data_IF_865791566327
#
_entry.id   IF_865791566327
#
_cell.length_a   1.000
_cell.length_b   1.000
_cell.length_c   1.000
_cell.angle_alpha   90.00
_cell.angle_beta   90.00
_cell.angle_gamma   90.00
#
_symmetry.space_group_name_H-M   'P 1'
#
loop_
_entity.id
_entity.type
_entity.pdbx_description
1 polymer ?
#
# COMPACT_ATOMS: atom_id res chain seq x y z
N UNK A 1 2.02 -6.55 13.94
CA UNK A 1 0.44 -6.33 13.03
C UNK A 1 0.45 -6.56 11.97
N UNK A 2 -0.03 -7.26 11.66
CA UNK A 2 -0.76 -7.15 9.39
C UNK A 2 -1.19 -5.40 9.22
N UNK A 3 -0.78 -5.16 8.22
CA UNK A 3 -1.07 -3.86 7.56
C UNK A 3 -2.23 -4.21 6.25
N UNK A 4 -3.28 -3.43 6.54
CA UNK A 4 -4.40 -3.51 5.43
C UNK A 4 -4.64 -2.84 4.56
N UNK A 5 -4.84 -3.18 3.54
CA UNK A 5 -5.43 -1.99 2.24
C UNK A 5 -5.67 -0.99 2.59
N UNK A 6 -6.52 -1.17 3.62
CA UNK A 6 -7.37 -0.04 3.86
C UNK A 6 -6.54 1.50 5.08
N UNK A 7 -5.45 0.23 5.67
CA UNK A 7 -4.49 1.63 6.25
C UNK A 7 -3.46 1.86 5.17
N UNK A 8 -2.89 1.27 4.48
CA UNK A 8 -2.01 1.81 3.64
C UNK A 8 -2.31 2.92 2.80
N UNK A 9 -3.59 2.56 2.01
CA UNK A 9 -4.82 3.78 1.74
C UNK A 9 -4.46 5.09 2.21
N UNK A 10 -5.45 4.72 3.44
CA UNK A 10 -5.17 6.16 4.63
C UNK A 10 -4.14 6.62 4.61
N UNK A 11 -2.81 5.80 5.06
CA UNK A 11 -1.21 7.00 4.97
C UNK A 11 -1.24 7.09 3.88
N UNK A 12 -1.47 6.67 2.58
CA UNK A 12 -0.95 7.42 1.44
C UNK A 12 -1.65 8.87 0.83
N UNK A 13 -2.98 9.00 1.43
CA UNK A 13 -4.20 10.07 1.24
C UNK A 13 -3.72 11.05 2.52
N UNK A 14 -2.66 10.59 3.76
CA UNK A 14 -2.63 11.65 4.51
C UNK A 14 -3.55 11.68 5.56
N UNK A 15 -4.25 10.39 6.21
CA UNK A 15 -4.55 9.82 6.75
C UNK A 15 -6.27 10.20 7.27
N UNK A 16 -6.89 9.23 7.67
CA UNK A 16 -8.25 8.91 8.25
C UNK A 16 -8.91 10.08 8.05
N UNK A 17 -9.16 11.64 8.82
CA UNK A 17 -9.28 12.57 8.64
C UNK A 17 -9.76 13.06 6.68
N UNK A 18 -8.56 13.27 6.24
CA UNK A 18 -8.94 13.18 5.05
C UNK A 18 -9.44 12.47 4.65
N UNK A 19 -9.41 11.55 4.09
CA UNK A 19 -10.48 10.28 4.57
C UNK A 19 -11.79 10.97 4.23
N UNK A 20 -12.44 11.00 5.32
CA UNK A 20 -13.40 11.33 5.87
C UNK A 20 -14.23 12.69 5.39
N UNK A 21 -13.64 13.12 4.97
CA UNK A 21 -13.88 14.34 4.48
C UNK A 21 -14.13 14.09 3.11
N UNK A 22 -13.11 13.79 2.31
CA UNK A 22 -13.47 13.26 0.37
C UNK A 22 -14.76 12.50 0.69
N UNK A 23 -15.20 11.34 1.55
CA UNK A 23 -16.08 10.51 1.24
C UNK A 23 -17.21 10.89 2.09
N UNK A 24 -17.51 11.94 2.81
CA UNK A 24 -17.94 12.93 3.28
C UNK A 24 -18.80 12.00 4.12
N UNK A 25 -17.86 11.35 5.16
CA UNK A 25 -18.34 9.98 6.08
C UNK A 25 -17.93 10.60 7.13
N UNK A 26 -18.26 9.53 8.37
CA UNK A 26 -17.94 10.13 9.85
C UNK A 26 -16.39 9.32 10.21
N UNK A 27 -15.50 9.96 10.58
CA UNK A 27 -14.36 9.57 11.49
C UNK A 27 -14.88 8.04 11.69
N UNK A 28 -15.63 8.18 12.85
CA UNK A 28 -16.10 6.37 12.98
C UNK A 28 -15.90 5.64 12.07
N UNK A 29 -17.25 5.93 10.91
CA UNK A 29 -17.21 5.14 9.52
C UNK A 29 -15.65 4.55 9.28
N UNK A 30 -15.06 5.49 8.82
CA UNK A 30 -13.63 5.46 8.61
C UNK A 30 -12.94 4.41 9.01
N UNK A 31 -13.11 4.73 10.73
CA UNK A 31 -12.06 3.77 11.55
C UNK A 31 -12.65 2.34 11.71
N UNK A 32 -14.27 2.08 11.57
CA UNK A 32 -14.48 0.90 11.32
C UNK A 32 -14.35 -0.10 10.59
N UNK A 33 -14.34 0.79 8.92
CA UNK A 33 -13.69 -0.48 7.99
C UNK A 33 -12.35 -0.77 7.86
N UNK A 34 -11.54 0.81 8.47
CA UNK A 34 -10.08 0.29 8.20
C UNK A 34 -9.58 -0.45 9.62
N UNK A 35 -9.79 -0.48 10.41
CA UNK A 35 -9.57 -1.34 12.03
C UNK A 35 -10.00 -2.18 12.63
N UNK A 36 -11.53 -2.07 12.50
CA UNK A 36 -11.98 -3.41 13.10
C UNK A 36 -11.91 -4.41 12.02
N UNK A 37 -11.71 -5.36 13.41
CA UNK A 37 -11.52 -6.96 12.09
C UNK A 37 -12.83 -7.19 12.30
N UNK A 38 -13.66 -7.43 11.15
CA UNK A 38 -14.44 -7.86 10.96
C UNK A 38 -14.69 -9.54 10.55
N UNK A 39 -15.91 -10.29 11.29
CA UNK A 39 -15.85 -11.96 10.94
C UNK A 39 -15.63 -12.46 9.52
N UNK A 40 -14.90 -12.99 9.16
CA UNK A 40 -15.08 -13.46 7.71
C UNK A 40 -16.58 -13.66 6.98
N UNK A 41 -16.97 -12.78 5.96
CA UNK A 41 -17.74 -12.16 5.69
C UNK A 41 -18.73 -11.15 5.84
N UNK A 42 -18.19 -10.39 7.02
CA UNK A 42 -18.69 -9.22 7.59
C UNK A 42 -18.05 -8.13 6.50
N UNK A 43 -19.17 -6.80 6.59
CA UNK A 43 -18.28 -5.68 5.83
C UNK A 43 -17.38 -4.99 6.89
N UNK A 44 -16.35 -4.94 7.02
CA UNK A 44 -15.02 -4.79 7.86
C UNK A 44 -14.05 -5.32 7.92
N UNK A 45 -12.73 -4.79 7.66
CA UNK A 45 -11.69 -5.96 8.10
C UNK A 45 -10.34 -5.46 7.19
N UNK A 46 -10.25 -4.43 7.21
CA UNK A 46 -9.13 -3.78 6.26
C UNK A 46 -9.53 -3.40 4.32
N UNK A 47 -10.48 -3.55 4.41
CA UNK A 47 -11.17 -3.37 2.90
C UNK A 47 -11.70 -1.77 3.01
N UNK A 48 -11.39 -0.84 1.57
CA UNK A 48 -12.28 0.29 1.32
C UNK A 48 -13.29 -0.05 0.71
N UNK A 49 -14.50 0.56 1.25
CA UNK A 49 -15.91 -0.33 0.26
C UNK A 49 -15.64 0.59 -1.30
N UNK A 50 -16.33 0.05 -2.36
CA UNK A 50 -16.43 0.53 -3.49
C UNK A 50 -16.83 1.67 -4.17
N UNK A 51 -17.82 2.60 -2.92
CA UNK A 51 -18.42 3.76 -2.93
C UNK A 51 -16.94 4.58 -2.70
N UNK A 52 -16.23 3.83 -2.05
CA UNK A 52 -15.34 5.20 -1.56
C UNK A 52 -13.93 5.07 -1.98
N UNK A 53 -13.90 3.95 -3.19
CA UNK A 53 -12.74 4.13 -4.29
C UNK A 53 -12.57 5.33 -5.18
N UNK A 54 -13.81 5.52 -6.00
CA UNK A 54 -13.76 6.77 -7.03
C UNK A 54 -13.45 8.46 -6.53
N UNK A 55 -14.24 8.23 -5.46
CA UNK A 55 -13.64 9.86 -4.41
C UNK A 55 -12.68 9.96 -4.27
N UNK A 56 -11.59 8.90 -3.73
CA UNK A 56 -10.61 8.76 -3.05
C UNK A 56 -9.48 8.60 -4.22
N UNK A 57 -9.66 8.31 -5.35
CA UNK A 57 -8.95 8.53 -6.84
C UNK A 57 -8.77 9.90 -7.31
N UNK A 58 -9.90 10.47 -7.60
CA UNK A 58 -10.18 11.74 -7.79
C UNK A 58 -9.56 12.81 -7.03
N UNK A 59 -9.67 12.44 -5.75
CA UNK A 59 -8.86 13.69 -4.80
C UNK A 59 -7.47 13.29 -5.24
N UNK A 60 -6.68 12.21 -5.34
CA UNK A 60 -5.74 11.51 -4.90
C UNK A 60 -5.10 12.16 -6.43
N UNK A 61 -5.68 12.15 -7.84
CA UNK A 61 -5.17 12.58 -8.95
C UNK A 61 -5.08 14.14 -9.14
N UNK A 62 -6.59 14.90 -7.89
CA UNK A 62 -6.19 16.23 -8.01
C UNK A 62 -4.83 17.03 -7.12
N UNK A 63 -4.57 16.40 -6.17
CA UNK A 63 -3.58 16.26 -5.20
C UNK A 63 -2.20 15.76 -5.33
N UNK A 64 -2.04 15.02 -6.56
CA UNK A 64 -0.66 14.57 -7.41
C UNK A 64 -0.07 13.37 -6.35
N UNK A 65 -1.64 12.81 -5.70
CA UNK A 65 -0.82 11.23 -5.09
C UNK A 65 -0.90 10.01 -6.06
N UNK A 66 0.48 9.76 -6.17
CA UNK A 66 0.08 8.18 -6.64
C UNK A 66 -0.60 7.05 -5.88
N UNK A 67 -2.04 7.32 -6.14
CA UNK A 67 -2.85 6.40 -5.56
C UNK A 67 -3.55 5.28 -6.80
N UNK A 68 -3.29 4.10 -6.74
CA UNK A 68 -3.96 3.50 -8.12
C UNK A 68 -5.17 2.73 -7.95
N UNK A 69 -5.88 2.24 -8.90
CA UNK A 69 -7.04 1.56 -8.46
C UNK A 69 -6.52 -0.40 -7.82
N UNK A 70 -5.30 -0.53 -8.29
CA UNK A 70 -4.40 -1.45 -8.13
C UNK A 70 -4.23 -1.63 -6.59
N UNK A 71 -4.00 -0.52 -6.27
CA UNK A 71 -3.87 -0.41 -4.11
C UNK A 71 -5.25 -1.03 -3.74
N UNK A 72 -6.07 -0.56 -4.06
CA UNK A 72 -7.79 -1.49 -3.40
C UNK A 72 -7.79 -2.68 -3.19
N UNK A 73 -6.99 -3.57 -4.33
CA UNK A 73 -7.66 -4.91 -4.23
C UNK A 73 -5.89 -5.69 -3.98
N UNK A 74 -5.07 -5.47 -4.02
CA UNK A 74 -3.51 -6.05 -4.17
C UNK A 74 -3.46 -6.22 -2.29
N UNK A 75 -3.30 -7.32 -1.61
CA UNK A 75 -2.47 -7.03 0.10
C UNK A 75 -1.54 -8.36 -0.69
N UNK A 76 -0.27 -8.46 -1.37
CA UNK A 76 0.55 -8.99 -1.18
C UNK A 76 2.02 -7.95 -0.97
N UNK A 77 2.21 -7.32 -0.46
CA UNK A 77 3.60 -6.60 -0.12
C UNK A 77 4.74 -7.76 -1.25
N UNK A 78 5.03 -7.16 -2.73
CA UNK A 78 5.93 -7.45 -3.00
C UNK A 78 7.00 -6.69 -2.61
N UNK A 79 8.67 -6.89 -1.94
CA UNK A 79 8.80 -6.15 -0.80
C UNK A 79 9.59 -5.33 -1.94
N UNK A 80 8.81 -4.02 -2.09
CA UNK A 80 9.58 -2.67 -2.03
C UNK A 80 11.50 -2.54 -1.84
N UNK A 81 11.90 -3.06 -2.53
CA UNK A 81 12.96 -2.89 -1.89
C UNK A 81 14.27 -4.28 -2.83
N UNK A 82 13.72 -5.14 -3.60
CA UNK A 82 14.57 -5.54 -4.92
C UNK A 82 15.03 -4.89 -6.26
N UNK A 83 16.13 -4.03 -5.92
CA UNK A 83 16.54 -3.08 -7.00
C UNK A 83 16.70 -3.95 -7.85
N UNK A 84 16.59 -4.13 -9.30
CA UNK A 84 17.50 -4.97 -10.81
C UNK A 84 18.75 -4.24 -9.95
N UNK A 85 19.63 -4.92 -9.71
CA UNK A 85 21.09 -5.27 -9.90
C UNK A 85 20.84 -6.44 -10.86
N UNK A 86 20.71 -5.34 -12.24
CA UNK A 86 21.12 -5.80 -13.47
C UNK A 86 22.84 -4.94 -13.75
N UNK A 87 23.44 -5.89 -13.69
CA UNK A 87 25.04 -5.69 -14.75
C UNK A 87 25.79 -4.91 -13.99
N UNK A 88 26.70 -5.60 -12.86
CA UNK A 88 28.39 -5.59 -13.10
C UNK A 88 28.99 -6.54 -13.81
N UNK A 89 29.47 -6.22 -15.38
CA UNK A 89 29.58 -7.37 -15.81
C UNK A 89 31.14 -8.62 -15.54
N UNK A 90 31.44 -9.51 -15.39
CA UNK A 90 32.69 -10.07 -15.31
C UNK A 90 33.76 -9.52 -15.71
N UNK A 91 34.87 -9.16 -15.15
CA UNK A 91 36.58 -9.65 -16.15
C UNK A 91 36.93 -10.84 -14.62
N UNK A 92 37.73 -11.91 -15.59
CA UNK A 92 38.64 -12.25 -14.18
C UNK A 92 39.85 -11.79 -14.35
N UNK A 93 40.72 -11.85 -13.21
CA UNK A 93 42.13 -11.81 -13.17
C UNK A 93 42.40 -12.11 -11.22
N UNK A 94 42.97 -12.98 -11.06
CA UNK A 94 44.27 -13.91 -11.36
C UNK A 94 45.12 -13.86 -9.84
N UNK A 95 45.59 -14.78 -9.70
CA UNK A 95 46.80 -15.03 -9.01
C UNK A 95 47.00 -14.68 -7.49
N UNK A 96 46.61 -15.87 -6.38
CA UNK A 96 47.68 -16.21 -5.71
C UNK A 96 47.48 -17.53 -5.24
N UNK A 97 48.85 -18.16 -5.79
CA UNK A 97 49.68 -19.16 -4.83
C UNK A 97 49.59 -18.89 -3.33
N UNK A 98 49.58 -20.31 -2.81
CA UNK A 98 50.42 -20.42 -1.49
C UNK A 98 50.27 -22.29 -1.22
N UNK A 99 50.73 -22.88 -1.32
CA UNK A 99 51.85 -24.03 -0.91
C UNK A 99 52.21 -24.03 0.22
N UNK A 100 51.76 -24.97 0.75
CA UNK A 100 52.74 -25.62 1.90
C UNK A 100 52.00 -27.30 2.47
#
# INVERSE_FOLDING_TARGET
>A
MAETIAKVIVRKVGGAAVVSRIVKRSLSCVYKHTWCPSKPGAIGGGLVPASWQAPLLAYAEAEGIDLRPEDFVRLRPEPDSAAPDGDDAGDPQSDREEAA
#
